data_IF_645778584882
#
_entry.id   IF_645778584882
#
_cell.length_a   1.000
_cell.length_b   1.000
_cell.length_c   1.000
_cell.angle_alpha   90.00
_cell.angle_beta   90.00
_cell.angle_gamma   90.00
#
_symmetry.space_group_name_H-M   'P 1'
#
loop_
_entity.id
_entity.type
_entity.pdbx_description
1 polymer ?
#
# COMPACT_ATOMS: atom_id res chain seq x y z
N UNK A 1 -5.40 -6.73 -16.13
CA UNK A 1 -4.99 -5.95 -15.03
C UNK A 1 -4.68 -6.89 -14.00
N UNK A 2 -3.65 -6.15 -12.88
CA UNK A 2 -3.35 -6.99 -11.66
C UNK A 2 -4.58 -5.98 -10.52
N UNK A 3 -4.53 -6.73 -9.81
CA UNK A 3 -5.29 -6.16 -8.49
C UNK A 3 -4.96 -5.19 -7.82
N UNK A 4 -3.70 -4.20 -8.13
CA UNK A 4 -3.02 -3.38 -7.87
C UNK A 4 -3.80 -2.17 -9.13
N UNK A 5 -3.76 -2.67 -10.15
CA UNK A 5 -4.33 -1.91 -11.38
C UNK A 5 -6.15 -1.59 -11.33
N UNK A 6 -6.67 -2.67 -11.14
CA UNK A 6 -7.99 -2.58 -10.44
C UNK A 6 -8.60 -1.43 -9.70
N UNK A 7 -7.70 -1.74 -8.49
CA UNK A 7 -8.31 -1.07 -7.23
C UNK A 7 -7.69 0.50 -7.33
N UNK A 8 -6.66 0.86 -7.96
CA UNK A 8 -6.34 2.28 -8.46
C UNK A 8 -7.46 2.65 -9.76
N UNK A 9 -7.94 2.04 -10.56
CA UNK A 9 -8.87 2.17 -11.29
C UNK A 9 -10.11 2.98 -10.57
N UNK A 10 -10.69 2.14 -9.86
CA UNK A 10 -11.76 2.10 -9.14
C UNK A 10 -11.93 3.35 -7.86
N UNK A 11 -10.24 3.18 -7.41
CA UNK A 11 -10.20 4.53 -6.63
C UNK A 11 -10.21 5.73 -7.61
N UNK A 12 -9.80 6.07 -8.96
CA UNK A 12 -9.85 7.14 -9.67
C UNK A 12 -10.98 7.14 -10.22
N UNK A 13 -12.26 6.31 -10.36
CA UNK A 13 -13.56 5.97 -10.92
C UNK A 13 -14.28 6.43 -10.08
N UNK A 14 -14.26 6.02 -8.68
CA UNK A 14 -15.52 6.16 -7.58
C UNK A 14 -15.16 7.26 -6.74
N UNK A 15 -14.40 7.69 -6.66
CA UNK A 15 -13.51 8.65 -5.91
C UNK A 15 -13.03 9.72 -6.19
N UNK A 16 -12.59 9.79 -7.27
CA UNK A 16 -11.93 10.35 -8.57
C UNK A 16 -10.32 11.16 -7.74
N UNK A 17 -9.42 10.57 -6.96
CA UNK A 17 -8.29 10.39 -6.52
C UNK A 17 -7.69 11.13 -8.09
N UNK A 18 -6.67 11.71 -7.14
CA UNK A 18 -5.77 12.69 -8.60
C UNK A 18 -4.79 11.87 -9.02
N UNK A 19 -4.05 11.69 -10.17
CA UNK A 19 -3.06 11.67 -10.30
C UNK A 19 -2.04 11.23 -9.15
N UNK A 20 -1.34 12.03 -8.44
CA UNK A 20 -0.75 12.36 -7.37
C UNK A 20 -0.89 11.46 -6.52
N UNK A 21 -2.62 11.31 -5.76
CA UNK A 21 -2.42 9.78 -5.09
C UNK A 21 -2.30 8.60 -5.80
N UNK A 22 -2.87 8.17 -6.97
CA UNK A 22 -3.16 6.98 -8.23
C UNK A 22 -1.10 6.80 -7.84
N UNK A 23 -0.56 7.46 -7.81
CA UNK A 23 0.78 7.18 -8.43
C UNK A 23 1.55 6.79 -7.28
N UNK A 24 1.22 7.83 -5.69
CA UNK A 24 1.65 7.82 -4.65
C UNK A 24 1.32 6.13 -4.16
N UNK A 25 -0.14 6.03 -4.38
CA UNK A 25 -0.87 4.29 -3.63
C UNK A 25 -0.11 3.07 -4.29
N UNK A 26 0.39 3.72 -6.01
CA UNK A 26 1.42 2.26 -6.98
C UNK A 26 2.13 2.16 -6.16
N UNK A 27 2.88 2.98 -5.42
CA UNK A 27 4.57 3.10 -5.06
C UNK A 27 4.41 2.45 -3.53
N UNK A 28 3.48 2.93 -2.51
CA UNK A 28 3.42 2.57 -1.39
C UNK A 28 2.89 0.67 -1.17
N UNK A 29 2.04 0.55 -2.64
CA UNK A 29 1.29 -0.75 -2.42
C UNK A 29 2.44 -1.72 -3.20
N UNK A 30 3.03 -0.82 -4.03
CA UNK A 30 4.18 -2.30 -4.79
C UNK A 30 5.72 -2.26 -3.65
N UNK A 31 5.86 -1.11 -2.50
CA UNK A 31 6.49 -1.47 -1.35
C UNK A 31 5.94 -2.59 -0.07
N UNK A 32 4.65 -2.15 -0.20
CA UNK A 32 4.31 -3.86 0.92
C UNK A 32 4.18 -4.89 0.31
N UNK A 33 3.70 -5.23 -1.11
CA UNK A 33 4.12 -6.14 -1.96
C UNK A 33 5.58 -6.95 -1.59
N UNK A 34 6.80 -6.03 -2.15
CA UNK A 34 8.01 -6.60 -1.70
C UNK A 34 8.12 -7.08 -0.31
N UNK A 35 7.37 -6.55 0.46
CA UNK A 35 7.65 -6.65 2.09
C UNK A 35 6.70 -8.29 2.69
N UNK A 36 5.84 -8.02 1.53
CA UNK A 36 4.85 -9.61 1.94
C UNK A 36 5.61 -10.87 0.81
N UNK A 37 6.59 -10.39 0.09
CA UNK A 37 7.07 -11.42 -0.93
C UNK A 37 8.29 -11.91 -0.11
N UNK A 38 8.48 -10.81 1.23
CA UNK A 38 10.09 -12.06 1.88
C UNK A 38 9.24 -13.00 2.79
N UNK A 39 7.72 -12.31 3.25
CA UNK A 39 7.03 -13.37 3.69
C UNK A 39 6.45 -14.89 3.34
N UNK A 40 6.49 -14.59 1.90
CA UNK A 40 5.87 -15.58 0.66
C UNK A 40 4.33 -15.29 0.72
N UNK A 41 3.86 -14.21 1.05
CA UNK A 41 2.46 -13.72 0.54
C UNK A 41 2.06 -12.44 -0.57
N UNK A 42 0.93 -13.05 -0.88
CA UNK A 42 0.82 -11.55 -2.00
C UNK A 42 -0.50 -10.92 -0.95
N UNK A 43 -0.57 -9.64 -1.54
CA UNK A 43 -1.46 -8.67 -1.08
C UNK A 43 -2.91 -8.93 -0.76
N UNK A 44 -3.21 -10.00 -1.54
CA UNK A 44 -4.42 -10.18 -1.36
C UNK A 44 -4.56 -11.36 -0.02
N UNK A 45 -3.41 -12.22 -0.03
CA UNK A 45 -3.25 -12.53 1.39
C UNK A 45 -2.72 -12.16 3.04
N UNK A 46 -2.47 -10.96 2.42
CA UNK A 46 -2.20 -10.07 3.53
C UNK A 46 -3.05 -9.83 4.80
N UNK A 47 -2.36 -10.45 5.98
CA UNK A 47 -2.69 -10.09 7.45
C UNK A 47 -2.79 -9.45 8.22
N UNK A 48 -3.34 -8.83 9.47
CA UNK A 48 -3.41 -7.66 9.96
C UNK A 48 -2.00 -7.87 10.61
N UNK A 49 -1.49 -8.47 10.99
CA UNK A 49 -0.34 -8.52 11.44
C UNK A 49 1.34 -8.26 10.49
N UNK A 50 0.84 -8.94 9.22
CA UNK A 50 1.43 -8.07 8.34
C UNK A 50 1.89 -6.69 8.49
N UNK A 51 0.81 -5.72 7.82
CA UNK A 51 0.27 -4.61 8.26
C UNK A 51 1.02 -3.60 9.56
N UNK A 52 0.97 -4.44 10.58
CA UNK A 52 1.30 -3.98 11.68
C UNK A 52 3.15 -4.01 11.33
N UNK A 53 3.69 -4.86 10.61
CA UNK A 53 4.79 -5.31 10.89
C UNK A 53 5.52 -4.63 9.85
N UNK A 54 4.72 -4.22 8.88
CA UNK A 54 5.35 -3.43 7.48
C UNK A 54 5.70 -1.69 8.51
N UNK A 55 4.40 -1.32 8.85
CA UNK A 55 4.20 -0.06 9.44
C UNK A 55 5.35 0.53 10.23
N UNK A 56 5.84 -0.77 11.16
CA UNK A 56 6.54 -0.65 12.40
C UNK A 56 8.02 -1.14 11.78
N UNK A 57 8.20 -1.53 10.15
CA UNK A 57 9.76 -1.21 9.13
C UNK A 57 9.19 0.06 8.84
N UNK A 58 8.47 0.63 8.35
CA UNK A 58 8.59 2.17 7.72
C UNK A 58 9.35 2.62 8.33
N UNK A 59 9.02 3.14 9.91
CA UNK A 59 9.06 3.85 11.14
C UNK A 59 10.40 3.98 11.00
N UNK A 60 10.95 2.38 11.61
CA UNK A 60 12.54 1.75 11.78
C UNK A 60 13.13 2.31 11.08
N UNK A 61 12.88 2.43 8.81
CA UNK A 61 13.25 3.14 8.49
C UNK A 61 13.62 4.80 8.72
N UNK A 62 12.80 5.17 9.55
CA UNK A 62 13.04 6.99 8.87
C UNK A 62 12.08 7.37 8.21
N UNK A 63 11.08 6.43 7.87
CA UNK A 63 9.89 7.19 6.55
C UNK A 63 9.54 8.47 8.06
N UNK A 64 9.52 9.78 6.82
CA UNK A 64 8.10 10.93 7.62
C UNK A 64 6.81 10.38 8.15
N UNK A 65 6.40 10.86 9.46
CA UNK A 65 5.39 10.53 9.93
C UNK A 65 3.57 10.40 8.58
N UNK A 66 3.93 11.19 8.05
CA UNK A 66 2.90 11.59 6.47
C UNK A 66 3.04 10.56 5.63
N UNK A 67 4.55 10.22 5.07
CA UNK A 67 4.57 9.13 4.23
C UNK A 67 3.73 7.28 4.82
N UNK A 68 4.70 7.27 5.91
CA UNK A 68 3.84 6.24 6.75
C UNK A 68 2.53 6.04 6.99
N UNK A 69 1.62 7.12 6.76
CA UNK A 69 0.33 7.34 7.29
C UNK A 69 -0.59 7.07 6.05
N UNK A 70 0.36 7.67 4.51
CA UNK A 70 -0.32 7.43 3.32
C UNK A 70 -0.16 6.12 3.13
N UNK A 71 0.98 5.13 3.12
CA UNK A 71 1.33 3.80 3.29
C UNK A 71 0.31 2.62 3.58
N UNK A 72 -0.11 3.64 5.19
CA UNK A 72 -1.06 2.30 5.53
C UNK A 72 -2.39 2.69 5.08
N UNK A 73 -3.11 4.15 4.78
CA UNK A 73 -4.22 4.54 3.91
C UNK A 73 -3.96 3.66 2.23
N UNK A 74 -3.08 3.56 2.20
CA UNK A 74 -3.08 2.33 0.42
C UNK A 74 -3.53 1.16 0.87
N UNK A 75 -2.32 0.55 1.82
CA UNK A 75 -2.62 -0.91 2.20
C UNK A 75 -4.00 -1.06 2.87
N UNK A 76 -5.00 -0.16 3.64
CA UNK A 76 -5.92 -0.38 4.48
C UNK A 76 -7.30 -0.06 3.06
N UNK A 77 -7.30 0.91 1.82
CA UNK A 77 -7.86 1.31 1.07
C UNK A 77 -7.83 -0.27 -0.08
N UNK A 78 -6.64 -1.04 -0.64
CA UNK A 78 -6.62 -2.21 -1.53
C UNK A 78 -7.30 -3.50 -0.78
#
# INVERSE_FOLDING_TARGET
>A
MDATGEFLGALQAEQGASPNTLSAYRRDLAGFGRFLTRRRRGLMEAEAADVVAYVAGLRGAGLAPASVARHLSAVRGF
#
